data_IF_793038331776
#
_entry.id   IF_793038331776
#
_cell.length_a   1.000
_cell.length_b   1.000
_cell.length_c   1.000
_cell.angle_alpha   90.00
_cell.angle_beta   90.00
_cell.angle_gamma   90.00
#
_symmetry.space_group_name_H-M   'P 1'
#
loop_
_entity.id
_entity.type
_entity.pdbx_description
1 polymer ?
#
# COMPACT_ATOMS: atom_id res chain seq x y z
N UNK A 1 1.74 1.72 8.47
CA UNK A 1 2.83 1.35 9.74
C UNK A 1 3.65 0.36 9.13
N UNK A 2 4.99 0.46 9.11
CA UNK A 2 6.13 -0.24 9.05
C UNK A 2 6.30 -1.24 10.03
N UNK A 3 6.58 -2.07 9.41
CA UNK A 3 6.98 -3.48 10.48
C UNK A 3 8.25 -4.46 10.36
N UNK A 4 9.24 -3.79 11.57
CA UNK A 4 10.48 -4.90 11.45
C UNK A 4 11.11 -4.27 10.37
N UNK A 5 11.74 -4.93 9.43
CA UNK A 5 12.36 -4.05 8.56
C UNK A 5 12.41 -3.77 7.21
N UNK A 6 12.83 -3.13 6.60
CA UNK A 6 11.90 -2.63 5.55
C UNK A 6 13.33 -2.93 4.23
N UNK A 7 13.61 -4.17 4.48
CA UNK A 7 14.69 -4.88 3.40
C UNK A 7 13.92 -6.17 3.18
N UNK A 8 13.61 -6.31 2.10
CA UNK A 8 12.66 -7.68 0.96
C UNK A 8 13.05 -8.98 1.67
N UNK A 9 14.85 -8.92 1.52
CA UNK A 9 15.41 -9.78 2.20
C UNK A 9 15.09 -10.65 3.30
N UNK A 10 14.68 -9.72 4.16
CA UNK A 10 14.50 -10.02 5.66
C UNK A 10 13.07 -11.15 5.77
N UNK A 11 12.15 -10.94 4.94
CA UNK A 11 11.05 -11.63 5.49
C UNK A 11 11.14 -12.98 4.45
N UNK A 12 11.89 -13.21 3.72
CA UNK A 12 12.37 -14.51 2.40
C UNK A 12 12.66 -15.58 3.61
N UNK A 13 13.20 -15.28 4.54
CA UNK A 13 13.58 -16.50 5.36
C UNK A 13 13.67 -16.64 6.75
N UNK A 14 14.21 -17.79 7.75
CA UNK A 14 14.42 -17.23 9.03
C UNK A 14 12.94 -16.38 10.01
N UNK A 15 13.26 -15.79 10.88
CA UNK A 15 12.22 -15.16 12.00
C UNK A 15 11.23 -14.43 11.00
N UNK A 16 11.79 -13.32 9.54
CA UNK A 16 11.36 -12.83 9.09
C UNK A 16 10.15 -12.88 8.55
N UNK A 17 10.61 -13.90 7.62
CA UNK A 17 9.47 -15.24 7.08
C UNK A 17 8.53 -15.69 7.69
N UNK A 18 8.86 -15.84 9.39
CA UNK A 18 7.73 -16.55 9.90
C UNK A 18 6.48 -15.58 10.45
N UNK A 19 7.51 -14.43 10.68
CA UNK A 19 6.62 -13.18 10.78
C UNK A 19 5.27 -12.52 9.85
N UNK A 20 6.00 -12.57 8.50
CA UNK A 20 4.94 -12.19 7.19
C UNK A 20 4.15 -13.59 7.82
N UNK A 21 3.84 -14.84 7.45
CA UNK A 21 3.83 -15.73 7.07
C UNK A 21 2.47 -15.55 7.70
N UNK A 22 2.76 -15.64 9.70
CA UNK A 22 1.79 -15.19 10.54
C UNK A 22 0.60 -14.01 10.54
N UNK A 23 1.26 -13.18 9.97
CA UNK A 23 0.77 -12.06 9.63
C UNK A 23 0.00 -11.81 7.87
N UNK A 24 0.13 -12.15 7.02
CA UNK A 24 -0.39 -12.87 6.11
C UNK A 24 -2.02 -13.79 6.47
N UNK A 25 -1.43 -14.51 7.42
CA UNK A 25 -2.74 -15.41 8.14
C UNK A 25 -3.93 -14.88 8.72
N UNK A 26 -2.98 -14.01 9.70
CA UNK A 26 -4.10 -13.68 10.83
C UNK A 26 -4.50 -11.92 10.77
N UNK A 27 -3.57 -10.89 10.16
CA UNK A 27 -3.57 -9.84 10.39
C UNK A 27 -4.81 -9.31 10.30
N UNK A 28 -5.61 -9.68 9.39
CA UNK A 28 -7.25 -9.73 8.93
C UNK A 28 -8.34 -9.59 10.19
N UNK A 29 -8.15 -10.48 10.84
CA UNK A 29 -8.68 -10.55 12.49
C UNK A 29 -8.13 -9.35 13.08
N UNK A 30 -7.67 -8.98 13.26
CA UNK A 30 -6.92 -7.37 14.05
C UNK A 30 -7.37 -6.08 13.22
N UNK A 31 -8.31 -6.56 11.90
CA UNK A 31 -8.32 -5.52 11.09
C UNK A 31 -7.30 -4.60 10.51
N UNK A 32 -5.90 -5.38 9.99
CA UNK A 32 -4.80 -4.93 8.67
C UNK A 32 -4.81 -5.82 8.29
N UNK A 33 -4.44 -4.74 6.91
CA UNK A 33 -4.16 -5.51 5.19
C UNK A 33 -2.69 -5.34 5.29
N UNK A 34 -2.24 -5.73 4.58
CA UNK A 34 -0.58 -5.64 3.36
C UNK A 34 -0.97 -5.03 2.70
N UNK A 35 -0.85 -4.07 2.37
CA UNK A 35 -1.13 -2.69 0.86
C UNK A 35 -0.94 -3.06 -0.14
N UNK A 36 0.48 -3.21 -0.23
CA UNK A 36 1.40 -3.51 -1.14
C UNK A 36 1.97 -5.21 -1.42
N UNK A 37 0.89 -5.54 -1.39
CA UNK A 37 0.77 -7.41 -1.37
C UNK A 37 1.35 -7.98 -2.15
N UNK A 38 1.90 -8.56 -2.63
CA UNK A 38 2.92 -9.53 -3.83
C UNK A 38 1.62 -9.36 -5.05
N UNK A 39 1.88 -9.17 -6.25
CA UNK A 39 1.09 -8.96 -7.46
C UNK A 39 0.80 -10.22 -7.90
N UNK A 40 1.12 -11.58 -7.27
CA UNK A 40 0.44 -12.44 -7.42
C UNK A 40 -0.91 -12.43 -7.25
N UNK A 41 -1.20 -11.95 -6.00
CA UNK A 41 -2.60 -11.94 -5.48
C UNK A 41 -3.88 -11.04 -6.16
N UNK A 42 -3.22 -10.55 -6.98
CA UNK A 42 -4.09 -9.79 -8.30
C UNK A 42 -4.22 -8.52 -8.32
N UNK A 43 -3.19 -7.66 -7.47
CA UNK A 43 -2.68 -6.36 -7.30
C UNK A 43 -2.05 -5.95 -8.68
N UNK A 44 -2.39 -5.20 -9.78
CA UNK A 44 -1.88 -5.23 -10.75
C UNK A 44 -1.00 -3.50 -10.68
N UNK A 45 -1.15 -2.50 -10.24
CA UNK A 45 -1.05 -1.75 -9.75
C UNK A 45 -0.10 -1.16 -8.65
N UNK A 46 -0.30 0.37 -8.68
CA UNK A 46 0.93 1.05 -7.30
C UNK A 46 1.95 0.90 -7.20
N UNK A 47 2.82 0.47 -5.90
CA UNK A 47 4.30 0.48 -5.39
C UNK A 47 4.75 -1.17 -5.46
N UNK A 48 5.96 -1.26 -5.91
CA UNK A 48 6.36 -2.86 -5.61
C UNK A 48 5.93 -3.96 -4.36
N UNK A 49 5.76 -4.82 -4.20
CA UNK A 49 5.44 -5.21 -3.21
C UNK A 49 6.79 -5.26 -1.59
N UNK A 50 5.70 -4.72 -0.82
CA UNK A 50 6.18 -4.31 0.39
C UNK A 50 5.78 -4.63 1.77
N UNK A 51 6.30 -5.74 1.88
CA UNK A 51 5.83 -6.97 3.32
C UNK A 51 5.63 -5.95 4.69
N UNK A 52 6.55 -5.53 4.74
CA UNK A 52 6.78 -4.32 5.82
C UNK A 52 5.01 -3.47 5.99
N UNK A 53 4.79 -2.74 5.20
CA UNK A 53 3.62 -2.01 5.13
C UNK A 53 2.04 -2.64 5.18
N UNK A 54 2.08 -2.24 5.93
CA UNK A 54 0.53 -2.79 6.60
C UNK A 54 -0.43 -1.49 6.67
N UNK A 55 -1.56 -1.36 6.56
CA UNK A 55 -2.92 -0.78 7.05
C UNK A 55 -4.04 -1.10 8.06
N UNK A 56 -4.03 -0.22 8.63
CA UNK A 56 -5.47 -0.43 9.91
C UNK A 56 -6.46 -0.43 8.74
N UNK A 57 -7.74 -1.23 8.29
CA UNK A 57 -8.67 -0.86 8.19
C UNK A 57 -10.17 0.41 8.26
N UNK A 58 -10.46 -0.20 8.98
CA UNK A 58 -10.97 0.33 9.78
C UNK A 58 -11.06 2.08 10.11
N UNK A 59 -9.65 2.36 9.96
CA UNK A 59 -9.12 3.95 9.76
C UNK A 59 -8.62 4.31 7.99
N UNK A 60 -7.89 3.74 7.79
CA UNK A 60 -7.80 3.83 7.10
C UNK A 60 -8.47 3.88 5.60
N UNK A 61 -9.35 3.10 5.93
CA UNK A 61 -10.56 3.22 4.47
C UNK A 61 -11.33 4.84 4.31
N UNK A 62 -11.66 4.89 5.62
CA UNK A 62 -11.89 6.29 5.42
C UNK A 62 -11.49 7.48 4.88
N UNK A 63 -9.98 7.27 4.99
CA UNK A 63 -9.00 8.32 4.87
C UNK A 63 -8.76 8.24 3.26
N UNK A 64 -8.80 6.89 2.71
CA UNK A 64 -8.65 6.56 1.20
C UNK A 64 -10.39 7.20 0.65
N UNK A 65 -11.43 7.21 1.00
CA UNK A 65 -12.73 7.71 0.76
C UNK A 65 -12.43 8.88 0.57
N UNK A 66 -12.54 9.62 2.07
CA UNK A 66 -12.49 11.19 1.87
C UNK A 66 -11.08 12.04 0.59
N UNK A 67 -10.09 10.89 0.66
CA UNK A 67 -8.92 11.39 -0.42
C UNK A 67 -9.50 11.43 -1.84
N UNK A 68 -10.01 10.32 -2.09
CA UNK A 68 -10.51 9.56 -3.45
C UNK A 68 -12.00 10.52 -3.93
N UNK A 69 -13.16 11.64 -3.34
CA UNK A 69 -13.69 12.60 -3.01
C UNK A 69 -13.59 13.76 -3.41
N UNK A 70 -11.73 14.13 -3.01
CA UNK A 70 -11.01 15.31 -2.63
C UNK A 70 -10.57 16.15 -3.26
N UNK A 71 -9.34 15.33 -3.30
CA UNK A 71 -8.05 15.07 -4.43
C UNK A 71 -8.49 14.69 -6.01
N UNK A 72 -7.79 16.15 -6.70
CA UNK A 72 -8.03 15.96 -7.84
C UNK A 72 -5.97 15.79 -8.80
N UNK A 73 -6.36 15.67 -9.54
CA UNK A 73 -5.07 15.53 -10.52
C UNK A 73 -4.23 17.51 -10.45
N UNK A 74 -5.64 18.30 -10.67
CA UNK A 74 -5.22 19.59 -10.30
C UNK A 74 -4.47 19.76 -9.00
N UNK A 75 -4.83 18.95 -7.90
CA UNK A 75 -3.95 19.41 -6.73
C UNK A 75 -2.39 19.13 -7.15
N UNK A 76 -2.22 18.32 -7.40
CA UNK A 76 -0.67 18.31 -7.66
C UNK A 76 -0.26 19.30 -8.68
N UNK A 77 0.40 20.52 -7.54
CA UNK A 77 1.10 21.18 -8.40
C UNK A 77 2.44 21.99 -7.64
N UNK A 78 2.90 23.07 -8.04
CA UNK A 78 4.43 23.69 -7.48
C UNK A 78 5.49 22.93 -6.75
N UNK A 79 6.01 21.51 -7.59
CA UNK A 79 6.83 20.66 -7.48
C UNK A 79 7.47 20.15 -8.07
N UNK A 80 8.86 20.09 -8.81
CA UNK A 80 9.14 19.56 -10.18
C UNK A 80 8.69 17.89 -10.64
N UNK A 81 8.12 17.76 -11.49
CA UNK A 81 7.61 16.70 -11.81
C UNK A 81 6.07 16.86 -12.07
N UNK A 82 5.99 17.45 -10.90
CA UNK A 82 3.70 17.70 -10.81
C UNK A 82 3.18 17.79 -12.08
N UNK A 83 3.57 18.59 -13.17
CA UNK A 83 3.21 17.70 -14.46
C UNK A 83 3.02 16.78 -15.07
N UNK A 84 3.28 15.70 -14.59
CA UNK A 84 3.14 14.30 -14.79
C UNK A 84 2.41 13.12 -14.36
N UNK A 85 2.02 14.34 -13.29
CA UNK A 85 0.43 13.60 -12.28
C UNK A 85 -0.38 12.35 -12.90
N UNK A 86 -0.95 13.51 -14.16
CA UNK A 86 -2.15 12.68 -14.92
C UNK A 86 -1.29 11.59 -15.73
N UNK A 87 -0.19 11.62 -16.54
CA UNK A 87 0.43 10.52 -17.18
C UNK A 87 0.74 9.21 -16.65
N UNK A 88 1.10 9.53 -15.40
CA UNK A 88 1.51 8.60 -14.36
C UNK A 88 0.14 7.79 -13.70
N UNK A 89 -0.69 8.41 -13.29
CA UNK A 89 -1.86 7.92 -13.46
C UNK A 89 -1.64 7.60 -11.58
N UNK A 90 -0.98 8.84 -11.05
CA UNK A 90 -0.76 9.02 -9.59
C UNK A 90 -2.10 8.29 -8.60
N UNK A 91 -3.14 8.76 -8.92
CA UNK A 91 -4.38 8.92 -7.90
C UNK A 91 -4.70 7.03 -8.44
N UNK A 92 -5.07 6.64 -9.59
CA UNK A 92 -5.64 5.43 -9.81
C UNK A 92 -4.78 4.41 -9.44
N UNK A 93 -3.34 4.97 -9.82
CA UNK A 93 -2.43 3.59 -10.28
C UNK A 93 -1.50 3.26 -8.73
N UNK A 94 -1.48 4.62 -8.10
CA UNK A 94 -0.43 4.48 -6.92
C UNK A 94 -0.97 5.23 -5.32
N UNK A 95 -2.20 5.96 -5.14
CA UNK A 95 -3.01 5.99 -4.28
C UNK A 95 -4.16 5.12 -4.31
N UNK A 96 -4.93 4.70 -5.15
CA UNK A 96 -5.86 4.22 -5.43
C UNK A 96 -5.34 1.93 -5.66
N UNK A 97 -4.23 2.21 -6.24
CA UNK A 97 -3.73 0.69 -6.35
C UNK A 97 -3.09 0.17 -5.25
N UNK A 98 -3.64 -0.31 -4.28
CA UNK A 98 -3.82 -1.16 -3.02
C UNK A 98 -4.34 -2.19 -3.31
N UNK A 99 -3.77 -3.14 -2.41
CA UNK A 99 -4.74 -4.30 -2.30
C UNK A 99 -6.32 -4.61 -1.25
N UNK A 100 -5.44 -3.47 -0.60
CA UNK A 100 -7.18 -3.46 0.49
C UNK A 100 -7.61 -1.83 0.71
N UNK A 101 -8.87 -1.50 0.20
CA UNK A 101 -9.26 -0.53 0.96
C UNK A 101 -10.14 -0.22 2.07
#
# INVERSE_FOLDING_TARGET
LDINSLEPGYFKMGRGLAEITWLRKHAKDYGFCEVYSPRSTGRFAGYEPEAWHWSYIPLSSEYLRAYASTVTVADFTGFYGSNKAAEVRIIEDFVQGVACK
#
